data_IF_213477131079
#
_entry.id   IF_213477131079
#
_cell.length_a   1.000
_cell.length_b   1.000
_cell.length_c   1.000
_cell.angle_alpha   90.00
_cell.angle_beta   90.00
_cell.angle_gamma   90.00
#
_symmetry.space_group_name_H-M   'P 1'
#
loop_
_entity.id
_entity.type
_entity.pdbx_description
1 polymer ?
#
# COMPACT_ATOMS: atom_id res chain seq x y z
N UNK A 1 9.60 15.85 -23.03
CA UNK A 1 8.61 16.52 -22.09
C UNK A 1 8.89 17.60 -20.96
N UNK A 2 9.45 18.51 -20.28
CA UNK A 2 10.00 19.27 -19.34
C UNK A 2 9.91 18.05 -18.37
N UNK A 3 10.97 18.19 -17.56
CA UNK A 3 11.43 17.38 -16.31
C UNK A 3 9.73 18.16 -15.09
N UNK A 4 9.10 17.00 -14.60
CA UNK A 4 8.02 17.24 -13.77
C UNK A 4 8.58 18.09 -12.59
N UNK A 5 9.86 17.92 -12.34
CA UNK A 5 10.76 18.75 -11.16
C UNK A 5 10.70 20.28 -11.38
N UNK A 6 10.20 21.10 -12.68
CA UNK A 6 10.69 21.93 -13.19
C UNK A 6 9.01 22.95 -13.00
N UNK A 7 7.97 22.06 -12.57
CA UNK A 7 7.29 22.75 -11.96
C UNK A 7 7.28 23.41 -10.68
N UNK A 8 7.30 24.73 -10.94
CA UNK A 8 7.48 25.27 -9.32
C UNK A 8 6.44 24.79 -8.26
N UNK A 9 5.16 24.56 -8.61
CA UNK A 9 3.80 24.42 -7.71
C UNK A 9 4.22 23.05 -6.89
N UNK A 10 5.29 21.89 -7.55
CA UNK A 10 5.47 20.42 -7.23
C UNK A 10 6.79 20.78 -6.13
N UNK A 11 7.40 21.73 -6.24
CA UNK A 11 9.26 22.16 -5.80
C UNK A 11 8.85 21.53 -4.01
N UNK A 12 7.48 22.13 -3.45
CA UNK A 12 7.42 21.26 -1.80
C UNK A 12 7.64 19.77 -1.79
N UNK A 13 6.77 19.16 -2.45
CA UNK A 13 6.60 17.88 -2.95
C UNK A 13 8.15 17.39 -2.68
N UNK A 14 8.86 17.86 -3.80
CA UNK A 14 10.26 17.44 -4.24
C UNK A 14 11.06 17.40 -3.26
N UNK A 15 11.04 18.52 -2.67
CA UNK A 15 12.32 18.56 -1.22
C UNK A 15 12.01 17.77 -0.42
N UNK A 16 10.51 17.51 -0.01
CA UNK A 16 10.27 16.38 1.17
C UNK A 16 10.58 15.31 0.70
N UNK A 17 10.33 14.63 -0.23
CA UNK A 17 11.08 12.96 -0.96
C UNK A 17 12.59 13.61 -0.79
N UNK A 18 13.40 14.25 -1.41
CA UNK A 18 14.90 14.40 -0.80
C UNK A 18 15.21 14.13 0.54
N UNK A 19 14.42 14.64 1.35
CA UNK A 19 14.73 14.75 2.50
C UNK A 19 13.96 13.23 3.43
N UNK A 20 13.28 12.47 2.80
CA UNK A 20 13.28 11.17 3.42
C UNK A 20 14.64 10.03 3.73
N UNK A 21 14.59 9.32 5.00
CA UNK A 21 15.75 8.55 4.95
C UNK A 21 16.08 7.32 3.66
N UNK A 22 15.39 7.26 2.92
CA UNK A 22 15.48 6.08 1.65
C UNK A 22 16.27 6.31 1.05
N UNK A 23 16.96 5.55 0.42
CA UNK A 23 17.60 5.90 -0.66
C UNK A 23 16.87 5.10 -2.09
N UNK A 24 16.34 6.08 -2.62
CA UNK A 24 15.62 6.01 -3.92
C UNK A 24 15.95 6.17 -5.31
N UNK A 25 15.73 5.27 -5.99
CA UNK A 25 16.47 4.88 -7.28
C UNK A 25 16.64 6.42 -8.08
N UNK A 26 17.26 5.99 -9.57
CA UNK A 26 17.17 7.46 -10.33
C UNK A 26 15.67 7.67 -11.12
N UNK A 27 15.53 9.03 -11.04
CA UNK A 27 13.94 9.35 -11.51
C UNK A 27 12.86 8.60 -11.04
N UNK A 28 13.09 8.06 -9.57
CA UNK A 28 11.72 8.17 -8.62
C UNK A 28 11.19 9.01 -8.56
N UNK A 29 12.18 10.58 -7.91
CA UNK A 29 11.38 11.47 -7.31
C UNK A 29 10.66 12.31 -8.82
N UNK A 30 11.67 12.41 -9.75
CA UNK A 30 10.91 12.85 -10.91
C UNK A 30 9.48 11.97 -11.51
N UNK A 31 9.09 10.87 -11.18
CA UNK A 31 8.11 9.90 -11.07
C UNK A 31 6.97 10.56 -10.20
N UNK A 32 7.26 10.37 -9.09
CA UNK A 32 6.81 11.08 -7.81
C UNK A 32 6.22 12.12 -7.99
N UNK A 33 6.65 13.01 -8.68
CA UNK A 33 6.51 14.46 -9.23
C UNK A 33 5.12 14.88 -9.81
N UNK A 34 5.59 13.76 -10.72
CA UNK A 34 4.34 13.64 -12.00
C UNK A 34 3.33 12.83 -11.65
N UNK A 35 3.40 11.83 -10.70
CA UNK A 35 2.05 11.09 -10.22
C UNK A 35 1.15 12.28 -9.43
N UNK A 36 1.99 13.41 -8.49
CA UNK A 36 1.94 13.97 -7.65
C UNK A 36 0.57 15.81 -8.20
N UNK A 37 1.67 15.81 -9.67
CA UNK A 37 0.53 16.73 -10.45
C UNK A 37 -0.62 15.93 -10.98
N UNK A 38 -0.41 15.05 -11.33
CA UNK A 38 -1.62 14.12 -11.86
C UNK A 38 -2.67 13.79 -10.46
N UNK A 39 -2.18 13.62 -9.46
CA UNK A 39 -3.28 13.28 -8.13
C UNK A 39 -4.06 14.17 -8.16
N UNK A 40 -3.38 15.41 -8.07
CA UNK A 40 -3.52 16.92 -7.80
C UNK A 40 -4.90 17.09 -9.04
N UNK A 41 -4.31 17.29 -9.64
CA UNK A 41 -5.14 17.58 -11.22
C UNK A 41 -7.42 16.63 -11.11
N UNK A 42 -6.99 15.17 -10.82
CA UNK A 42 -7.56 14.27 -11.05
C UNK A 42 -8.64 14.57 -9.82
N UNK A 43 -8.06 14.90 -8.41
CA UNK A 43 -8.86 14.90 -7.29
C UNK A 43 -10.30 15.99 -7.19
N UNK A 44 -9.75 17.03 -7.98
CA UNK A 44 -11.19 17.61 -8.17
C UNK A 44 -12.10 17.35 -8.79
N UNK A 45 -12.25 16.22 -9.96
CA UNK A 45 -13.58 15.29 -10.04
C UNK A 45 -13.68 14.15 -9.58
N UNK A 46 -12.60 13.27 -8.56
CA UNK A 46 -12.70 11.95 -8.34
C UNK A 46 -12.80 11.84 -7.00
N UNK A 47 -12.57 12.56 -6.26
CA UNK A 47 -12.83 12.54 -5.19
C UNK A 47 -11.65 11.78 -4.51
N UNK A 48 -10.04 11.68 -4.50
CA UNK A 48 -9.07 10.54 -4.80
C UNK A 48 -8.92 10.56 -3.60
N UNK A 49 -8.35 11.30 -3.08
CA UNK A 49 -7.95 12.06 -1.68
C UNK A 49 -8.38 13.23 -0.86
N UNK A 50 -8.05 13.19 0.74
CA UNK A 50 -8.28 14.35 1.42
C UNK A 50 -7.24 15.30 1.22
N UNK A 51 -5.85 14.96 0.96
CA UNK A 51 -4.48 15.15 1.10
C UNK A 51 -4.23 16.24 0.07
N UNK A 52 -3.93 17.29 -0.43
CA UNK A 52 -4.12 18.61 -1.27
C UNK A 52 -2.70 19.17 -1.46
N UNK A 53 -2.17 19.34 -0.43
CA UNK A 53 -0.85 20.26 -0.33
C UNK A 53 0.38 19.06 -0.72
N UNK A 54 0.94 19.40 -1.58
CA UNK A 54 2.09 18.61 -2.48
C UNK A 54 3.34 18.32 -1.37
N UNK A 55 3.14 19.07 -0.23
CA UNK A 55 4.08 18.65 0.55
C UNK A 55 3.89 17.46 1.77
N UNK A 56 2.43 17.39 1.92
CA UNK A 56 1.50 16.83 2.48
C UNK A 56 1.54 15.04 1.77
N UNK A 57 0.85 15.35 -0.15
CA UNK A 57 1.43 14.39 -0.90
C UNK A 57 2.56 13.49 -0.57
N UNK A 58 4.11 14.51 -0.75
CA UNK A 58 5.19 13.67 -0.32
C UNK A 58 5.32 13.03 1.40
N UNK A 59 4.82 13.50 1.67
CA UNK A 59 5.04 13.10 3.23
C UNK A 59 3.96 11.63 3.45
N UNK A 60 2.42 12.13 3.28
CA UNK A 60 1.74 11.82 3.40
C UNK A 60 0.98 10.24 2.75
N UNK A 61 1.47 10.24 1.85
CA UNK A 61 1.56 9.81 0.64
C UNK A 61 2.53 8.79 0.39
N UNK A 62 4.00 9.62 -0.13
CA UNK A 62 4.95 9.00 -0.86
C UNK A 62 5.91 8.48 0.47
N UNK A 63 5.97 9.61 1.02
CA UNK A 63 7.34 8.92 2.38
C UNK A 63 6.50 7.69 3.04
N UNK A 64 5.26 7.50 3.55
CA UNK A 64 4.59 6.88 4.07
C UNK A 64 4.53 5.33 3.55
N UNK A 65 4.13 5.18 2.21
CA UNK A 65 4.55 4.02 1.41
C UNK A 65 6.08 3.61 1.09
N UNK A 66 6.73 4.84 1.19
CA UNK A 66 8.17 4.09 0.79
C UNK A 66 8.79 4.00 2.46
N UNK A 67 7.92 4.15 3.70
CA UNK A 67 8.10 3.16 4.83
C UNK A 67 8.76 1.65 5.33
N UNK A 68 7.74 0.87 3.73
CA UNK A 68 7.96 -0.30 3.88
C UNK A 68 9.25 -0.81 2.92
N UNK A 69 9.39 0.05 2.51
CA UNK A 69 11.25 -0.25 2.15
C UNK A 69 12.31 -0.84 3.22
N UNK A 70 12.10 -0.23 4.53
CA UNK A 70 12.47 -0.73 5.80
C UNK A 70 12.44 -1.64 6.61
N UNK A 71 11.16 -1.87 6.30
CA UNK A 71 10.28 -3.53 7.12
C UNK A 71 10.25 -4.78 6.74
N UNK A 72 11.39 -4.85 5.44
CA UNK A 72 11.43 -5.88 4.73
C UNK A 72 12.63 -6.17 4.11
N UNK A 73 13.64 -6.92 3.48
CA UNK A 73 14.54 -6.91 2.19
C UNK A 73 13.35 -7.16 1.27
N UNK A 74 13.45 -6.67 0.68
CA UNK A 74 13.21 -6.72 -1.43
C UNK A 74 14.18 -6.62 -2.17
N UNK A 75 13.67 -7.88 -3.42
CA UNK A 75 14.61 -8.47 -3.85
C UNK A 75 14.50 -7.35 -5.59
N UNK A 76 13.01 -6.47 -5.08
CA UNK A 76 12.79 -5.78 -6.57
C UNK A 76 11.93 -6.62 -7.76
N UNK A 77 11.63 -7.96 -7.01
CA UNK A 77 11.16 -8.82 -8.31
C UNK A 77 9.65 -9.91 -7.67
N UNK A 78 9.23 -9.10 -6.66
CA UNK A 78 8.23 -9.67 -5.54
C UNK A 78 6.85 -9.31 -6.72
N UNK A 79 5.69 -10.52 -6.80
CA UNK A 79 4.42 -10.06 -6.73
C UNK A 79 4.04 -9.91 -5.82
N UNK A 80 3.72 -8.64 -5.73
CA UNK A 80 2.65 -7.53 -4.43
C UNK A 80 1.44 -7.67 -5.02
N UNK A 81 0.34 -7.88 -4.09
CA UNK A 81 -0.72 -7.07 -3.98
C UNK A 81 -1.54 -6.09 -3.30
N UNK A 82 -1.55 -5.08 -3.60
CA UNK A 82 -2.40 -3.96 -3.34
C UNK A 82 -3.73 -3.81 -2.69
N UNK A 83 -4.32 -4.22 -1.54
CA UNK A 83 -5.87 -3.97 -1.72
C UNK A 83 -6.73 -3.00 -1.12
N UNK A 84 -7.34 -2.34 -1.78
CA UNK A 84 -7.90 -1.08 -1.58
C UNK A 84 -6.93 0.12 -1.96
N UNK A 85 -6.42 -0.38 -2.98
CA UNK A 85 -5.50 0.70 -3.39
C UNK A 85 -5.95 2.08 -3.70
N UNK A 86 -6.89 2.62 -3.11
CA UNK A 86 -7.39 3.86 -3.77
C UNK A 86 -6.83 4.72 -4.71
N UNK A 87 -6.08 5.77 -4.13
CA UNK A 87 -5.34 7.07 -4.98
C UNK A 87 -3.98 5.90 -5.33
N UNK A 88 -4.12 4.85 -4.99
CA UNK A 88 -2.69 3.79 -5.90
C UNK A 88 -1.48 3.97 -4.53
N UNK A 89 -1.76 4.09 -3.14
CA UNK A 89 -0.94 4.32 -2.01
C UNK A 89 -1.40 3.04 -1.17
N UNK A 90 -0.29 2.03 -1.23
CA UNK A 90 1.34 2.05 -1.21
C UNK A 90 1.33 0.88 -2.27
N UNK A 91 0.56 0.79 -3.41
CA UNK A 91 0.55 -0.07 -4.39
C UNK A 91 1.78 0.54 -5.65
N UNK A 92 1.08 1.63 -6.22
CA UNK A 92 1.94 2.16 -7.16
C UNK A 92 3.23 3.02 -6.92
N UNK A 93 3.29 3.11 -5.39
CA UNK A 93 4.34 3.96 -5.21
C UNK A 93 5.51 3.37 -4.97
N UNK A 94 5.23 2.00 -4.51
CA UNK A 94 6.33 0.68 -4.28
C UNK A 94 6.59 0.36 -6.00
N UNK A 95 5.34 0.41 -6.29
CA UNK A 95 6.17 0.00 -7.95
C UNK A 95 7.49 1.10 -8.73
N UNK A 96 7.02 2.47 -8.36
CA UNK A 96 7.89 3.57 -8.75
C UNK A 96 9.01 3.24 -8.39
N UNK A 97 9.09 3.17 -7.03
CA UNK A 97 10.53 3.14 -5.92
C UNK A 97 11.44 1.72 -6.04
N UNK A 98 10.67 0.70 -6.72
CA UNK A 98 10.92 -1.04 -7.30
C UNK A 98 10.68 -1.06 -8.51
N UNK A 99 11.36 -0.70 -9.55
CA UNK A 99 10.76 -1.20 -11.27
C UNK A 99 10.48 -2.49 -11.53
N UNK A 100 10.88 -3.32 -10.88
CA UNK A 100 11.18 -4.82 -11.28
C UNK A 100 9.94 -5.36 -9.93
N UNK A 101 9.13 -4.96 -9.84
CA UNK A 101 7.88 -5.28 -8.53
C UNK A 101 6.88 -5.72 -9.88
N UNK A 102 6.27 -6.82 -9.98
CA UNK A 102 4.76 -6.74 -10.54
C UNK A 102 3.60 -6.65 -9.57
N UNK A 103 3.12 -5.44 -10.10
CA UNK A 103 2.04 -4.66 -8.88
C UNK A 103 0.42 -5.17 -9.48
N UNK A 104 -0.06 -5.76 -8.47
CA UNK A 104 -1.42 -5.67 -8.66
C UNK A 104 -2.09 -4.89 -7.81
N UNK A 105 -2.99 -3.96 -8.36
CA UNK A 105 -4.08 -3.11 -7.73
C UNK A 105 -5.07 -3.39 -7.98
N UNK A 106 -5.81 -3.72 -6.36
CA UNK A 106 -7.06 -3.74 -6.49
C UNK A 106 -8.09 -2.85 -5.80
N UNK A 107 -8.90 -2.20 -6.17
CA UNK A 107 -9.88 -0.96 -6.21
C UNK A 107 -11.10 -1.31 -6.26
N UNK A 108 -12.27 -1.39 -5.97
CA UNK A 108 -13.37 -1.49 -6.22
C UNK A 108 -14.07 -0.45 -7.07
N UNK A 109 -13.94 0.96 -6.53
CA UNK A 109 -14.33 2.09 -7.23
C UNK A 109 -13.59 2.16 -8.72
N UNK A 110 -14.99 2.08 -9.74
CA UNK A 110 -14.50 2.09 -11.13
C UNK A 110 -14.03 3.36 -11.22
N UNK A 111 -14.04 4.56 -10.72
CA UNK A 111 -13.67 5.58 -10.76
C UNK A 111 -11.96 5.79 -10.47
N UNK A 112 -11.57 5.20 -9.53
CA UNK A 112 -10.44 5.32 -8.68
C UNK A 112 -9.95 4.35 -9.43
N UNK A 113 -10.18 2.85 -9.84
CA UNK A 113 -9.68 1.89 -10.78
C UNK A 113 -9.17 2.86 -11.93
N UNK A 114 -9.87 3.78 -13.17
CA UNK A 114 -9.63 4.49 -13.94
C UNK A 114 -8.42 5.30 -13.94
N UNK A 115 -8.59 6.36 -12.85
CA UNK A 115 -7.29 6.64 -12.04
C UNK A 115 -6.14 5.92 -12.32
N UNK A 116 -5.63 4.79 -11.65
CA UNK A 116 -4.54 3.76 -11.19
C UNK A 116 -4.05 3.60 -13.03
N UNK A 117 -5.06 3.38 -13.64
CA UNK A 117 -4.96 3.29 -15.52
C UNK A 117 -4.08 4.22 -15.43
N UNK A 118 -4.99 5.53 -15.58
CA UNK A 118 -4.09 6.24 -16.06
C UNK A 118 -2.46 6.89 -15.47
N UNK A 119 -2.59 6.79 -14.31
CA UNK A 119 -1.33 6.64 -13.54
C UNK A 119 -0.03 6.05 -14.28
N UNK A 120 -0.94 4.74 -14.10
CA UNK A 120 0.42 3.45 -14.84
C UNK A 120 0.88 4.02 -16.60
N UNK A 121 -0.39 4.61 -17.56
CA UNK A 121 -0.17 4.92 -18.17
C UNK A 121 0.83 6.14 -18.79
N UNK A 122 0.48 7.41 -17.90
CA UNK A 122 1.40 7.93 -17.81
C UNK A 122 2.95 8.26 -17.79
N UNK A 123 2.91 7.20 -16.39
CA UNK A 123 4.04 7.18 -15.68
C UNK A 123 4.80 5.84 -16.54
N UNK A 124 4.17 5.00 -17.71
CA UNK A 124 5.24 3.89 -18.02
C UNK A 124 5.66 2.99 -17.33
N UNK A 125 4.23 2.50 -16.32
CA UNK A 125 4.72 1.52 -14.88
C UNK A 125 4.55 0.36 -15.45
N UNK A 126 5.83 -0.70 -16.07
CA UNK A 126 5.85 -1.78 -16.60
C UNK A 126 5.42 -2.50 -15.20
N UNK A 127 5.34 -3.74 -15.43
CA UNK A 127 4.60 -4.72 -14.62
C UNK A 127 3.08 -4.33 -13.63
N UNK A 128 2.10 -3.48 -14.10
CA UNK A 128 1.41 -3.37 -13.01
C UNK A 128 0.25 -4.12 -13.74
N UNK A 129 -0.42 -4.33 -13.04
CA UNK A 129 -2.32 -4.64 -13.27
C UNK A 129 -3.33 -4.11 -12.24
N UNK A 130 -4.11 -3.70 -12.72
CA UNK A 130 -5.38 -2.99 -12.44
C UNK A 130 -5.97 -3.76 -12.25
N UNK A 131 -7.24 -3.69 -11.06
CA UNK A 131 -8.02 -5.20 -11.31
C UNK A 131 -9.39 -3.82 -10.35
N UNK A 132 -10.20 -3.75 -11.08
CA UNK A 132 -11.82 -3.40 -10.56
C UNK A 132 -12.46 -4.13 -10.31
N UNK A 133 -12.18 -4.42 -8.78
CA UNK A 133 -13.10 -5.66 -8.35
C UNK A 133 -13.29 -5.58 -6.80
N UNK A 134 -13.84 -6.25 -5.81
CA UNK A 134 -13.42 -6.57 -4.30
C UNK A 134 -12.42 -7.52 -4.37
N UNK A 135 -11.71 -7.35 -3.33
CA UNK A 135 -10.87 -8.36 -2.53
C UNK A 135 -11.55 -10.02 -2.88
N UNK A 136 -12.66 -9.94 -2.37
CA UNK A 136 -13.04 -11.31 -1.58
C UNK A 136 -13.62 -11.98 -2.81
N UNK A 137 -14.02 -11.03 -4.08
CA UNK A 137 -14.13 -12.02 -4.92
C UNK A 137 -12.57 -12.55 -6.13
N UNK A 138 -11.98 -11.36 -6.30
CA UNK A 138 -10.76 -11.49 -6.50
C UNK A 138 -9.87 -12.79 -5.55
N UNK A 139 -9.87 -12.77 -4.39
CA UNK A 139 -8.95 -13.97 -3.93
C UNK A 139 -9.25 -15.44 -4.33
N UNK A 140 -10.73 -15.67 -4.79
CA UNK A 140 -10.80 -17.25 -5.67
C UNK A 140 -10.02 -17.47 -7.11
N UNK A 141 -9.61 -16.41 -7.65
CA UNK A 141 -8.59 -16.48 -8.44
C UNK A 141 -7.53 -16.46 -7.87
N UNK A 142 -6.77 -15.85 -7.39
CA UNK A 142 -5.44 -15.44 -6.99
C UNK A 142 -5.01 -15.58 -5.42
N UNK A 143 -5.91 -16.88 -4.94
CA UNK A 143 -5.11 -17.37 -3.62
C UNK A 143 -3.94 -17.92 -3.49
N UNK A 144 -3.08 -17.71 -3.08
CA UNK A 144 -1.60 -18.13 -2.53
C UNK A 144 -0.94 -17.59 -3.88
N UNK A 145 -0.66 -16.44 -4.66
CA UNK A 145 -0.12 -16.32 -5.73
C UNK A 145 0.61 -14.87 -5.32
N UNK A 146 0.20 -14.39 -4.33
CA UNK A 146 1.34 -13.30 -4.10
C UNK A 146 3.13 -13.58 -2.95
N UNK A 147 3.90 -12.90 -3.04
CA UNK A 147 4.98 -13.24 -2.06
C UNK A 147 4.70 -11.53 -1.22
N UNK A 148 4.21 -10.44 -1.70
CA UNK A 148 3.84 -9.52 -0.58
C UNK A 148 2.19 -8.96 -0.93
N UNK A 149 1.66 -8.85 0.21
CA UNK A 149 0.43 -8.25 0.25
C UNK A 149 0.38 -6.42 1.09
N UNK A 150 -0.72 -5.77 0.66
CA UNK A 150 -0.19 -4.24 1.28
C UNK A 150 -2.11 -4.09 1.16
N UNK A 151 -1.79 -2.75 2.31
CA UNK A 151 -3.25 -2.87 2.56
C UNK A 151 -2.81 -1.31 3.50
N UNK A 152 -3.92 -0.04 3.51
CA UNK A 152 -3.67 0.86 3.64
C UNK A 152 -5.24 1.43 4.59
N UNK A 153 -5.16 1.82 5.48
CA UNK A 153 -6.70 2.63 5.63
C UNK A 153 -7.92 1.67 5.41
N UNK A 154 -7.68 0.50 5.69
CA UNK A 154 -8.93 -0.51 5.53
C UNK A 154 -9.36 -1.27 6.37
N UNK A 155 -10.06 -0.55 7.40
CA UNK A 155 -10.15 -1.18 8.82
C UNK A 155 -9.66 -1.46 9.65
N UNK A 156 -9.99 -2.67 10.90
CA UNK A 156 -9.16 -2.84 12.14
C UNK A 156 -7.83 -3.78 11.83
N UNK A 157 -6.98 -4.34 12.59
CA UNK A 157 -5.77 -5.01 11.74
C UNK A 157 -6.00 -6.61 11.51
N UNK A 158 -6.87 -6.93 12.58
CA UNK A 158 -7.71 -7.97 11.94
C UNK A 158 -7.93 -8.31 10.94
N UNK A 159 -9.28 -7.51 10.24
CA UNK A 159 -9.98 -7.43 8.94
C UNK A 159 -9.26 -7.04 8.30
N UNK A 160 -7.77 -6.67 8.51
CA UNK A 160 -6.43 -6.20 6.61
C UNK A 160 -5.84 -7.65 7.14
N UNK A 161 -5.83 -8.34 7.88
CA UNK A 161 -5.16 -9.75 8.09
C UNK A 161 -5.60 -10.79 7.70
N UNK A 162 -6.92 -10.29 7.33
CA UNK A 162 -8.77 -11.25 6.41
C UNK A 162 -8.55 -10.85 4.92
N UNK A 163 -8.04 -10.37 5.11
CA UNK A 163 -8.28 -9.83 3.21
C UNK A 163 -6.63 -9.66 2.56
N UNK A 164 -5.56 -9.58 3.27
CA UNK A 164 -4.09 -9.85 2.87
C UNK A 164 -3.78 -11.07 2.62
N UNK A 165 -3.69 -12.02 3.93
CA UNK A 165 -3.38 -13.22 4.04
C UNK A 165 -3.86 -14.39 2.93
N UNK A 166 -5.23 -14.38 2.36
CA UNK A 166 -5.23 -15.42 1.43
C UNK A 166 -4.86 -14.96 0.22
N UNK A 167 -4.23 -13.97 0.13
CA UNK A 167 -3.65 -13.99 -1.48
C UNK A 167 -1.86 -14.25 -1.46
N UNK A 168 -1.34 -14.29 0.18
CA UNK A 168 -0.08 -14.78 0.04
C UNK A 168 0.49 -16.05 0.00
N UNK A 169 1.12 -16.36 -0.63
CA UNK A 169 2.38 -17.96 -0.62
C UNK A 169 2.13 -18.12 0.55
N UNK A 170 2.63 -19.01 1.20
CA UNK A 170 3.42 -19.28 2.46
C UNK A 170 4.80 -19.20 2.55
N UNK A 171 5.42 -18.17 3.55
CA UNK A 171 6.31 -17.77 3.55
C UNK A 171 6.20 -16.44 3.18
N UNK A 172 4.85 -16.04 2.65
CA UNK A 172 4.98 -14.57 1.93
C UNK A 172 4.67 -13.21 3.46
N UNK A 173 4.69 -12.18 2.79
CA UNK A 173 4.37 -11.07 4.14
C UNK A 173 3.65 -10.19 3.66
N UNK A 174 2.14 -10.13 4.50
CA UNK A 174 1.39 -8.57 4.83
C UNK A 174 2.10 -7.74 5.80
N UNK A 175 2.06 -6.59 4.57
CA UNK A 175 2.91 -4.79 5.64
C UNK A 175 1.09 -4.28 5.23
N UNK A 176 0.54 -3.68 6.92
CA UNK A 176 -0.59 -2.93 7.21
C UNK A 176 0.18 -1.82 7.40
N UNK A 177 -0.26 -1.20 7.21
CA UNK A 177 -0.10 0.82 7.49
C UNK A 177 -1.56 0.90 8.90
N UNK A 178 -1.20 1.65 10.22
CA UNK A 178 -1.68 1.66 11.07
C UNK A 178 -1.68 3.07 11.64
N UNK A 179 -2.60 3.26 12.25
CA UNK A 179 -2.23 4.60 13.34
C UNK A 179 -1.63 4.11 15.12
N UNK A 180 -2.71 4.42 15.73
CA UNK A 180 -2.60 3.72 16.91
C UNK A 180 -3.31 1.84 16.87
N UNK A 181 -1.99 1.15 17.11
CA UNK A 181 -2.45 -0.23 17.39
C UNK A 181 -2.89 -0.62 18.43
N UNK A 182 -2.56 -0.14 19.77
CA UNK A 182 -2.89 -0.57 20.86
C UNK A 182 -4.02 -1.25 21.33
N UNK A 183 -5.33 -1.05 21.04
CA UNK A 183 -6.27 -1.72 20.74
C UNK A 183 -6.89 -2.92 19.87
N UNK A 184 -5.89 -2.86 18.74
CA UNK A 184 -6.52 -3.75 17.71
C UNK A 184 -4.87 -4.73 17.69
N UNK A 185 -3.96 -4.56 18.03
CA UNK A 185 -3.10 -6.03 18.21
C UNK A 185 -3.49 -7.43 18.70
N UNK A 186 -4.40 -7.28 19.75
CA UNK A 186 -5.12 -8.82 20.41
C UNK A 186 -6.13 -9.34 19.07
N UNK A 187 -7.30 -8.10 18.38
CA UNK A 187 -7.60 -9.05 17.37
C UNK A 187 -6.55 -9.15 16.11
N UNK A 188 -5.71 -8.83 15.85
CA UNK A 188 -4.83 -8.77 14.83
C UNK A 188 -3.75 -10.54 15.02
N UNK A 189 -3.63 -10.82 16.62
CA UNK A 189 -3.15 -11.80 17.14
C UNK A 189 -4.13 -13.15 16.65
N UNK A 190 -5.58 -12.45 17.09
CA UNK A 190 -6.60 -14.20 17.01
C UNK A 190 -6.89 -14.21 15.53
N UNK A 191 -6.89 -13.27 14.76
CA UNK A 191 -6.65 -13.22 12.71
C UNK A 191 -5.54 -13.96 12.70
N UNK A 192 -4.58 -13.60 12.63
CA UNK A 192 -3.35 -14.27 12.84
C UNK A 192 -3.38 -15.91 13.21
N UNK A 193 -3.76 -16.62 14.23
CA UNK A 193 -3.95 -17.37 14.11
C UNK A 193 -4.97 -18.66 13.84
N UNK A 194 -5.91 -17.89 13.58
CA UNK A 194 -7.33 -18.27 12.82
C UNK A 194 -7.05 -18.74 11.19
N UNK A 195 -6.01 -17.17 10.97
CA UNK A 195 -5.87 -17.53 9.19
C UNK A 195 -4.39 -18.32 8.81
N UNK A 196 -3.60 -18.54 9.68
CA UNK A 196 -2.31 -18.61 9.33
C UNK A 196 -1.26 -18.11 8.96
N UNK A 197 -1.06 -16.92 9.88
CA UNK A 197 -0.56 -15.99 9.99
C UNK A 197 0.19 -16.10 11.35
N UNK A 198 1.27 -14.74 11.34
CA UNK A 198 2.03 -14.69 12.76
C UNK A 198 2.73 -13.32 12.12
N UNK A 199 2.18 -12.63 13.29
CA UNK A 199 2.71 -11.01 13.55
C UNK A 199 4.39 -11.33 13.65
N UNK A 200 5.27 -11.06 12.65
CA UNK A 200 6.73 -11.16 12.78
C UNK A 200 7.22 -9.70 13.37
N UNK A 201 6.73 -8.33 12.97
CA UNK A 201 7.17 -6.97 13.55
C UNK A 201 6.16 -5.85 13.29
N UNK A 202 6.55 -5.01 14.26
CA UNK A 202 5.33 -3.81 14.41
C UNK A 202 6.55 -2.29 14.77
N UNK A 203 6.78 -2.02 13.63
CA UNK A 203 7.52 -0.67 13.61
C UNK A 203 6.80 0.82 13.34
N UNK A 204 7.31 1.41 14.60
CA UNK A 204 6.79 2.77 14.52
C UNK A 204 7.39 3.27 13.20
N UNK A 205 7.04 4.59 12.79
CA UNK A 205 7.52 5.54 11.60
C UNK A 205 8.81 6.11 12.47
N UNK A 206 8.71 6.54 14.14
CA UNK A 206 9.78 6.63 14.68
C UNK A 206 11.01 5.85 14.57
N UNK A 207 10.44 4.48 14.83
CA UNK A 207 12.07 3.50 14.36
C UNK A 207 12.64 3.73 13.25
N UNK A 208 11.89 3.90 11.97
CA UNK A 208 12.46 4.39 10.58
C UNK A 208 12.57 5.99 10.17
N UNK A 209 12.73 6.36 11.28
CA UNK A 209 13.54 7.80 11.16
C UNK A 209 12.62 8.40 10.24
N UNK A 210 11.14 8.46 10.48
CA UNK A 210 10.50 9.13 10.16
C UNK A 210 9.69 9.74 10.68
N UNK A 211 9.23 9.73 12.29
CA UNK A 211 8.85 10.55 13.08
C UNK A 211 8.05 11.92 13.25
N UNK A 212 9.00 12.69 12.69
CA UNK A 212 8.90 14.19 12.86
C UNK A 212 8.14 14.15 11.18
N UNK A 213 8.13 13.63 10.16
CA UNK A 213 7.82 13.19 8.75
C UNK A 213 5.92 12.55 9.28
N UNK A 214 5.85 11.94 9.99
CA UNK A 214 5.31 11.18 10.15
C UNK A 214 4.70 10.58 11.77
N UNK A 215 4.16 11.31 12.55
CA UNK A 215 3.82 11.10 13.71
C UNK A 215 2.91 9.92 14.05
N UNK A 216 2.86 9.29 14.62
CA UNK A 216 2.23 7.97 15.23
C UNK A 216 1.81 6.86 14.16
N UNK A 217 2.58 6.93 13.51
CA UNK A 217 2.27 5.95 12.59
C UNK A 217 2.86 4.68 13.15
N UNK A 218 2.29 3.50 12.31
CA UNK A 218 3.20 2.23 12.34
C UNK A 218 2.91 0.68 11.39
N UNK A 219 3.48 0.38 11.02
CA UNK A 219 4.07 -1.10 10.12
C UNK A 219 3.70 -1.99 10.68
N UNK A 220 2.85 -2.85 10.66
CA UNK A 220 2.59 -4.60 11.23
C UNK A 220 3.13 -5.56 9.66
N UNK A 221 4.09 -5.98 10.13
CA UNK A 221 4.33 -7.51 9.29
C UNK A 221 3.75 -8.34 9.86
N UNK A 222 3.17 -9.08 9.09
CA UNK A 222 2.69 -10.35 9.06
C UNK A 222 2.80 -11.42 7.98
N UNK A 223 3.71 -12.21 8.62
CA UNK A 223 4.05 -13.27 7.76
C UNK A 223 2.94 -14.66 7.59
N UNK A 224 2.83 -15.28 6.38
CA UNK A 224 1.86 -16.46 6.29
C UNK A 224 2.75 -17.53 6.70
N UNK A 225 2.38 -18.42 7.79
CA UNK A 225 3.21 -19.97 8.08
C UNK A 225 2.49 -21.14 7.98
N UNK A 226 1.35 -21.08 7.24
CA UNK A 226 0.52 -21.90 6.93
C UNK A 226 -0.66 -21.96 5.99
N UNK A 227 -1.14 -22.51 5.27
CA UNK A 227 -2.10 -22.47 4.57
C UNK A 227 -3.40 -21.90 5.05
N UNK A 228 -3.95 -20.79 4.03
CA UNK A 228 -5.34 -20.71 5.01
C UNK A 228 -6.51 -21.19 4.70
N UNK A 229 -6.96 -21.10 5.70
CA UNK A 229 -8.41 -22.16 5.72
C UNK A 229 -9.39 -21.76 4.46
N UNK A 230 -10.17 -22.73 4.21
CA UNK A 230 -10.51 -22.45 2.84
C UNK A 230 -11.99 -21.07 2.64
N UNK A 231 -12.25 -21.08 3.93
CA UNK A 231 -13.23 -19.84 4.65
C UNK A 231 -13.31 -18.78 4.69
N UNK A 232 -11.58 -17.81 4.43
CA UNK A 232 -11.06 -17.10 4.42
C UNK A 232 -10.73 -16.63 2.99
N UNK A 233 -11.20 -15.28 2.27
CA UNK A 233 -11.83 -14.35 3.69
C UNK A 233 -13.43 -14.54 3.69
N UNK A 234 -14.01 -14.48 4.91
CA UNK A 234 -15.40 -14.17 5.35
C UNK A 234 -16.14 -12.97 4.41
N UNK A 235 -17.66 -13.48 4.50
CA UNK A 235 -18.32 -12.32 3.73
C UNK A 235 -18.06 -11.10 4.49
N UNK A 236 -18.76 -10.11 4.19
CA UNK A 236 -18.61 -8.79 4.57
C UNK A 236 -19.54 -8.90 5.63
N UNK A 237 -20.51 -9.69 5.06
CA UNK A 237 -21.73 -9.82 6.42
C UNK A 237 -21.30 -10.84 7.75
N UNK A 238 -21.03 -11.84 7.76
CA UNK A 238 -20.02 -12.39 8.83
C UNK A 238 -18.88 -11.39 9.46
N UNK A 239 -18.18 -10.84 8.36
CA UNK A 239 -16.94 -10.00 9.39
C UNK A 239 -17.57 -9.09 10.01
N UNK A 240 -18.37 -8.49 9.72
CA UNK A 240 -19.35 -7.28 10.74
C UNK A 240 -19.91 -7.94 11.54
N UNK A 241 -20.22 -9.15 11.71
CA UNK A 241 -21.02 -9.50 12.61
C UNK A 241 -20.37 -10.36 13.92
N UNK A 242 -19.24 -10.56 13.28
CA UNK A 242 -18.14 -11.47 14.26
C UNK A 242 -16.42 -10.60 14.17
N UNK A 243 -16.34 -9.38 14.37
CA UNK A 243 -15.37 -8.79 14.68
C UNK A 243 -14.09 -8.94 14.94
N UNK A 244 -12.69 -9.08 14.84
CA UNK A 244 -11.72 -9.74 15.42
C UNK A 244 -11.24 -9.01 16.96
#
# INVERSE_FOLDING_TARGET
MPLATADARLAPLVRELERIPFKLGPGVIDRCARYGALLIERNTDVNLTAITEPADIARKHFADSFSALAVRRWTGRERLIDVGSGAGFPGLALGIALPGLRVTCVESVGKKARFLEEVTTTLDLEGVEIRNERAESLVTERRDRYDVATARAVGSLGAVIEYLLPFLRVGGEAIAWKGRLDAEVEGGRKACAAIGGEIVAIKSTADLGLGDILPGRSLVVVRKVRPTPPRFPRTPVDAKRRPW
#
